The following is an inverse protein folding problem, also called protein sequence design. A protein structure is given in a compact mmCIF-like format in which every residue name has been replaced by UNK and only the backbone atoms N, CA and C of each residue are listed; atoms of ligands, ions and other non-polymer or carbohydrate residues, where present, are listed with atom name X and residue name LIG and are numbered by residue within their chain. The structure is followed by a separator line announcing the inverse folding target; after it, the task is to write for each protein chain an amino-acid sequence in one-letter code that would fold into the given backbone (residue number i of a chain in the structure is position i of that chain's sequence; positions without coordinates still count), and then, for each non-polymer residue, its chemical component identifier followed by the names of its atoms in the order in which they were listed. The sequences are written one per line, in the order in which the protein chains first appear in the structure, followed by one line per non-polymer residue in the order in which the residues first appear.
data_IF_730603169956
#
_entry.id   IF_730603169956
#
_cell.length_a   1.000
_cell.length_b   1.000
_cell.length_c   1.000
_cell.angle_alpha   90.00
_cell.angle_beta   90.00
_cell.angle_gamma   90.00
#
_symmetry.space_group_name_H-M   'P 1'
#
loop_
_entity.id
_entity.type
_entity.pdbx_description
1 polymer ?
#
# COMPACT_ATOMS: atom_id res chain seq x y z
N UNK A 1 10.70 -26.42 -1.64
CA UNK A 1 10.80 -25.72 -3.05
C UNK A 1 12.01 -24.83 -2.40
N UNK A 2 13.05 -25.06 -3.01
CA UNK A 2 14.48 -24.38 -2.48
C UNK A 2 14.27 -22.59 -3.35
N UNK A 3 13.94 -22.00 -2.80
CA UNK A 3 14.09 -20.15 -3.94
C UNK A 3 15.53 -19.89 -3.34
N UNK A 4 16.46 -20.19 -4.31
CA UNK A 4 17.85 -19.32 -4.55
C UNK A 4 17.84 -18.27 -4.62
N UNK A 5 17.35 -17.31 -3.30
CA UNK A 5 17.72 -15.62 -3.60
C UNK A 5 18.76 -15.21 -4.46
N UNK A 6 20.72 -15.93 -4.30
CA UNK A 6 21.31 -15.64 -5.29
C UNK A 6 21.01 -15.32 -7.21
N UNK A 7 20.29 -16.19 -7.35
CA UNK A 7 20.41 -16.88 -8.88
C UNK A 7 19.57 -15.53 -9.41
N UNK A 8 18.20 -15.20 -8.58
CA UNK A 8 17.47 -13.62 -8.67
C UNK A 8 18.24 -11.93 -9.50
N UNK A 9 19.71 -12.00 -9.07
CA UNK A 9 20.11 -10.51 -8.95
C UNK A 9 21.07 -10.48 -9.95
N UNK A 10 21.40 -12.15 -11.21
CA UNK A 10 21.93 -12.19 -11.54
C UNK A 10 21.23 -12.25 -13.56
N UNK A 11 20.06 -12.67 -13.17
CA UNK A 11 18.78 -12.75 -14.06
C UNK A 11 18.22 -11.32 -14.76
N UNK A 12 18.73 -10.54 -13.84
CA UNK A 12 18.38 -9.19 -13.94
C UNK A 12 19.20 -8.28 -14.84
N UNK A 13 20.25 -8.90 -15.08
CA UNK A 13 21.58 -8.28 -15.69
C UNK A 13 21.52 -8.60 -17.02
N UNK A 14 20.81 -9.60 -17.83
CA UNK A 14 20.80 -10.11 -19.31
C UNK A 14 20.24 -9.93 -19.82
N UNK A 15 19.04 -8.56 -19.76
CA UNK A 15 17.92 -8.04 -20.30
C UNK A 15 18.18 -7.08 -22.04
N UNK A 16 18.36 -8.42 -22.71
CA UNK A 16 18.55 -7.76 -24.29
C UNK A 16 18.18 -6.38 -24.23
N UNK A 17 19.02 -5.55 -25.50
CA UNK A 17 19.33 -3.97 -25.37
C UNK A 17 18.37 -3.48 -26.80
N UNK A 18 17.09 -4.12 -27.17
CA UNK A 18 16.17 -3.64 -28.03
C UNK A 18 15.03 -3.09 -27.64
N UNK A 19 14.88 -2.65 -26.26
CA UNK A 19 13.96 -1.97 -25.76
C UNK A 19 14.17 -0.39 -25.08
N UNK A 20 13.68 0.64 -25.89
CA UNK A 20 13.92 1.91 -25.41
C UNK A 20 12.80 2.64 -25.76
N UNK A 21 11.29 2.44 -25.32
CA UNK A 21 10.21 3.40 -25.36
C UNK A 21 9.40 2.68 -24.32
N UNK A 22 10.25 3.15 -22.99
CA UNK A 22 9.66 3.01 -21.64
C UNK A 22 9.10 4.62 -21.23
N UNK A 23 8.07 4.92 -21.03
CA UNK A 23 7.20 5.89 -20.14
C UNK A 23 8.22 6.44 -18.86
N UNK A 24 8.24 4.97 -18.20
CA UNK A 24 9.04 4.71 -16.75
C UNK A 24 10.34 4.02 -17.41
N UNK A 25 10.95 4.00 -16.22
CA UNK A 25 12.44 4.13 -16.44
C UNK A 25 12.52 2.54 -16.34
N UNK A 26 13.34 1.47 -17.58
CA UNK A 26 13.36 0.23 -17.14
C UNK A 26 13.27 -0.43 -15.77
N UNK A 27 13.90 1.02 -14.80
CA UNK A 27 13.92 0.18 -13.54
C UNK A 27 12.39 0.41 -12.98
N UNK A 28 11.81 0.74 -13.11
CA UNK A 28 10.34 1.11 -12.23
C UNK A 28 9.76 -0.59 -12.93
N UNK A 29 9.91 -0.63 -14.03
CA UNK A 29 9.26 -2.52 -14.86
C UNK A 29 10.02 -3.99 -13.84
N UNK A 30 11.18 -3.67 -13.49
CA UNK A 30 11.92 -4.54 -13.27
C UNK A 30 11.64 -4.26 -11.53
N UNK A 31 11.36 -3.31 -10.59
CA UNK A 31 11.05 -2.92 -9.44
C UNK A 31 10.26 -3.72 -9.13
N UNK A 32 9.01 -3.27 -10.29
CA UNK A 32 7.44 -3.92 -10.07
C UNK A 32 7.57 -5.20 -10.26
N UNK A 33 8.35 -5.70 -11.32
CA UNK A 33 7.98 -7.51 -11.49
C UNK A 33 8.37 -8.09 -10.20
N UNK A 34 10.31 -7.44 -9.89
CA UNK A 34 10.24 -7.96 -8.63
C UNK A 34 9.37 -8.08 -7.31
N UNK A 35 8.65 -6.96 -6.92
CA UNK A 35 8.03 -6.08 -5.71
C UNK A 35 7.15 -7.40 -6.23
N UNK A 36 6.19 -7.51 -7.12
CA UNK A 36 5.06 -7.96 -7.37
C UNK A 36 4.95 -9.61 -6.94
N UNK A 37 6.24 -10.01 -7.47
CA UNK A 37 6.46 -11.74 -7.34
C UNK A 37 6.82 -12.35 -5.89
N UNK A 38 7.20 -11.38 -5.29
CA UNK A 38 8.03 -11.44 -3.76
C UNK A 38 6.52 -11.31 -3.04
N UNK A 39 5.66 -10.50 -3.02
CA UNK A 39 4.88 -10.18 -2.34
C UNK A 39 3.34 -11.49 -2.98
N UNK A 40 3.77 -12.27 -4.42
CA UNK A 40 3.09 -13.16 -4.41
C UNK A 40 3.52 -14.56 -4.09
N UNK A 41 4.68 -14.74 -3.93
CA UNK A 41 5.37 -15.84 -3.17
C UNK A 41 5.12 -15.62 -1.74
N UNK A 42 4.93 -14.19 -1.24
CA UNK A 42 4.10 -14.51 0.33
C UNK A 42 2.85 -14.54 0.31
N UNK A 43 2.43 -14.65 -0.70
CA UNK A 43 0.52 -14.48 -0.32
C UNK A 43 -0.02 -13.31 0.23
N UNK A 44 1.20 -12.15 -0.13
CA UNK A 44 0.27 -11.24 0.39
C UNK A 44 -0.56 -9.75 -1.04
N UNK A 45 -0.09 -10.94 -2.15
CA UNK A 45 -0.86 -10.36 -3.64
C UNK A 45 -0.89 -11.29 -4.68
N UNK A 46 -2.17 -11.66 -5.03
CA UNK A 46 -1.95 -12.48 -6.64
C UNK A 46 -1.71 -12.57 -7.38
N UNK A 47 -1.12 -10.69 -7.75
CA UNK A 47 -0.73 -10.04 -9.06
C UNK A 47 0.84 -10.64 -9.37
N UNK A 48 0.89 -11.08 -10.52
CA UNK A 48 2.21 -11.00 -10.99
C UNK A 48 2.33 -10.28 -12.74
N UNK A 49 3.45 -9.86 -12.57
CA UNK A 49 3.91 -9.12 -14.00
C UNK A 49 5.15 -9.86 -14.74
N UNK A 50 4.74 -9.94 -15.95
CA UNK A 50 5.47 -10.86 -16.59
C UNK A 50 6.60 -9.47 -17.72
N UNK A 51 7.94 -9.94 -17.45
CA UNK A 51 8.79 -8.64 -17.42
C UNK A 51 9.12 -8.88 -19.16
N UNK A 52 8.77 -9.98 -19.85
CA UNK A 52 9.17 -10.19 -21.74
C UNK A 52 7.58 -9.96 -22.41
N UNK A 53 6.53 -10.24 -21.65
CA UNK A 53 5.54 -9.78 -22.38
C UNK A 53 4.55 -8.46 -21.94
N UNK A 54 5.30 -7.82 -21.01
CA UNK A 54 4.84 -6.52 -19.85
C UNK A 54 2.97 -6.46 -19.96
N UNK A 55 2.87 -7.99 -19.16
CA UNK A 55 1.62 -8.30 -18.68
C UNK A 55 1.36 -8.09 -17.64
N UNK A 56 0.21 -8.03 -16.74
CA UNK A 56 -0.25 -8.53 -15.44
C UNK A 56 -0.84 -10.07 -15.80
N UNK A 57 -0.55 -10.58 -14.93
CA UNK A 57 -1.67 -12.09 -14.69
C UNK A 57 -1.93 -12.15 -13.19
N UNK A 58 -2.81 -13.42 -13.49
CA UNK A 58 -2.82 -14.24 -11.77
C UNK A 58 -2.78 -15.93 -12.15
N UNK A 59 -2.47 -16.14 -11.18
CA UNK A 59 -1.80 -17.80 -11.49
C UNK A 59 -3.56 -18.69 -9.94
N UNK A 60 -3.64 -19.67 -10.58
CA UNK A 60 -4.72 -20.05 -9.52
C UNK A 60 -4.15 -20.38 -8.10
N UNK A 61 -2.47 -20.92 -7.74
CA UNK A 61 -1.90 -20.63 -6.90
C UNK A 61 -1.83 -19.58 -5.83
N UNK A 62 -1.61 -18.37 -6.68
CA UNK A 62 -1.32 -16.83 -6.29
C UNK A 62 -2.60 -16.16 -5.68
N UNK A 63 -3.77 -16.82 -6.53
CA UNK A 63 -4.60 -16.36 -5.66
C UNK A 63 -5.26 -17.33 -4.51
N UNK A 64 -5.22 -18.53 -4.40
CA UNK A 64 -5.37 -19.29 -3.65
C UNK A 64 -4.58 -18.65 -2.23
N UNK A 65 -3.64 -18.77 -2.18
CA UNK A 65 -2.62 -17.95 -1.07
C UNK A 65 -2.77 -16.67 -0.96
N UNK A 66 -3.28 -16.06 -1.58
CA UNK A 66 -4.09 -14.55 -1.59
C UNK A 66 -5.34 -14.77 -0.55
N UNK A 67 -6.18 -15.76 -0.80
CA UNK A 67 -7.74 -16.04 -0.27
C UNK A 67 -6.99 -16.12 1.15
N UNK A 68 -6.21 -17.41 1.72
CA UNK A 68 -5.67 -18.18 2.52
C UNK A 68 -5.58 -17.13 3.71
N UNK A 69 -4.34 -16.08 3.16
CA UNK A 69 -4.18 -14.47 3.92
C UNK A 69 -4.82 -14.06 4.54
N UNK A 70 -6.19 -13.41 3.29
CA UNK A 70 -7.13 -12.64 3.54
C UNK A 70 -7.76 -13.43 4.77
N UNK A 71 -7.99 -14.72 4.49
CA UNK A 71 -8.86 -15.60 5.44
C UNK A 71 -7.95 -15.20 7.07
N UNK A 72 -7.19 -15.58 6.97
CA UNK A 72 -6.19 -15.51 8.40
C UNK A 72 -5.77 -14.48 8.86
N UNK A 73 -5.87 -12.87 8.39
CA UNK A 73 -6.10 -11.65 8.56
C UNK A 73 -7.45 -11.62 9.22
N UNK A 74 -8.54 -11.71 8.51
CA UNK A 74 -9.96 -11.65 9.35
C UNK A 74 -10.27 -12.15 10.29
N UNK A 75 -9.88 -13.93 10.74
CA UNK A 75 -10.14 -14.49 11.74
C UNK A 75 -9.15 -13.47 12.53
N UNK A 76 -7.82 -13.21 12.56
CA UNK A 76 -7.13 -12.72 13.44
C UNK A 76 -7.86 -11.09 13.88
N UNK A 77 -8.48 -10.67 13.11
CA UNK A 77 -9.18 -9.41 13.52
C UNK A 77 -10.63 -9.85 14.14
N UNK A 78 -11.35 -10.83 13.91
CA UNK A 78 -12.51 -10.90 14.54
C UNK A 78 -11.67 -11.54 15.82
N UNK A 79 -10.93 -12.14 15.89
CA UNK A 79 -10.64 -12.96 17.30
C UNK A 79 -10.24 -11.71 18.07
N UNK A 80 -8.85 -10.87 18.08
CA UNK A 80 -8.33 -9.44 18.29
C UNK A 80 -9.57 -8.57 18.86
N UNK A 81 -10.38 -8.41 18.27
CA UNK A 81 -12.04 -7.53 18.36
C UNK A 81 -12.52 -8.49 19.57
N UNK A 82 -12.94 -9.83 19.67
CA UNK A 82 -14.00 -10.51 20.69
C UNK A 82 -13.08 -10.49 21.93
N UNK A 83 -11.48 -10.36 21.38
CA UNK A 83 -10.14 -10.62 22.99
C UNK A 83 -10.55 -8.95 23.40
N UNK A 84 -10.52 -8.41 23.07
CA UNK A 84 -10.68 -6.56 22.93
C UNK A 84 -11.52 -5.75 23.95
N UNK A 85 -13.09 -6.79 23.66
CA UNK A 85 -14.30 -6.32 23.80
C UNK A 85 -14.03 -7.15 25.27
N UNK A 86 -13.66 -8.39 25.68
CA UNK A 86 -13.98 -8.49 26.95
C UNK A 86 -12.47 -8.14 27.83
N UNK A 87 -11.33 -7.37 27.33
CA UNK A 87 -10.75 -7.18 27.55
C UNK A 87 -11.20 -5.36 28.76
N UNK A 88 -11.76 -4.89 27.84
CA UNK A 88 -12.29 -3.61 27.69
C UNK A 88 -13.29 -3.11 29.03
N UNK A 89 -13.43 -4.14 29.84
CA UNK A 89 -14.16 -3.94 31.10
C UNK A 89 -13.20 -3.06 32.17
N UNK A 90 -12.93 -1.95 32.03
CA UNK A 90 -11.89 -1.44 32.15
C UNK A 90 -12.08 -0.75 34.07
N UNK A 91 -12.57 -1.23 34.45
CA UNK A 91 -13.23 -0.51 35.61
C UNK A 91 -11.96 -0.59 37.02
N UNK A 92 -11.53 -1.70 37.09
CA UNK A 92 -10.13 -2.40 37.94
C UNK A 92 -8.79 -2.82 37.37
N UNK A 93 -8.15 -2.32 36.28
CA UNK A 93 -7.26 -2.27 35.12
C UNK A 93 -5.85 -1.52 35.64
N UNK A 94 -5.39 -1.84 35.70
CA UNK A 94 -3.97 -1.30 35.85
C UNK A 94 -2.86 -0.76 34.77
N UNK A 95 -2.29 0.07 34.71
CA UNK A 95 -1.80 0.56 33.88
C UNK A 95 -1.27 0.71 32.61
N UNK A 96 -0.38 -0.51 32.84
CA UNK A 96 0.15 -1.67 32.30
C UNK A 96 -0.62 -1.73 31.52
N UNK A 97 -2.04 -2.27 32.00
CA UNK A 97 -3.01 -3.66 31.28
C UNK A 97 -3.80 -2.34 30.06
N UNK A 98 -4.04 -1.08 30.94
CA UNK A 98 -4.55 0.05 29.47
C UNK A 98 -3.52 0.16 28.31
N UNK A 99 -2.34 0.12 28.94
CA UNK A 99 -1.75 0.47 27.80
C UNK A 99 -1.19 -0.91 26.73
N UNK A 100 -1.43 -2.04 26.95
CA UNK A 100 -1.67 -3.10 26.34
C UNK A 100 -2.97 -3.00 25.73
N UNK A 101 -3.96 -2.74 26.36
CA UNK A 101 -5.43 -2.48 25.40
C UNK A 101 -4.66 -1.81 24.35
N UNK A 102 -4.58 -0.36 24.64
CA UNK A 102 -4.06 0.55 23.43
C UNK A 102 -3.15 0.08 22.41
N UNK A 103 -2.12 -0.21 22.56
CA UNK A 103 -1.00 -1.27 21.49
C UNK A 103 -2.20 -2.14 20.59
N UNK A 104 -3.08 -2.85 21.52
CA UNK A 104 -3.97 -3.83 20.40
C UNK A 104 -4.92 -3.34 19.81
N UNK A 105 -5.27 -2.25 20.43
CA UNK A 105 -5.93 -1.83 19.87
C UNK A 105 -6.13 -0.97 18.20
N UNK A 106 -4.60 -0.23 18.70
CA UNK A 106 -3.81 0.24 17.39
C UNK A 106 -3.58 -0.59 16.14
N UNK A 107 -2.77 -1.71 16.70
CA UNK A 107 -2.56 -2.74 15.41
C UNK A 107 -3.93 -3.27 15.15
N UNK A 108 -5.05 -3.47 15.85
CA UNK A 108 -5.77 -4.29 15.23
C UNK A 108 -6.58 -3.18 13.99
N UNK A 109 -6.64 -1.62 14.77
CA UNK A 109 -7.09 -0.56 13.47
C UNK A 109 -6.52 -0.43 12.18
N UNK A 110 -4.72 -1.05 12.69
CA UNK A 110 -3.86 -1.23 11.40
C UNK A 110 -4.28 -2.28 10.56
N UNK A 111 -4.39 -3.79 10.75
CA UNK A 111 -4.75 -5.14 10.17
C UNK A 111 -6.03 -4.38 9.39
N UNK A 112 -6.81 -3.77 9.78
CA UNK A 112 -7.92 -3.32 8.89
C UNK A 112 -7.50 -2.81 7.32
N UNK A 113 -6.64 -2.51 7.41
CA UNK A 113 -5.68 -1.65 6.23
C UNK A 113 -5.29 -2.76 5.31
N UNK A 114 -4.41 -3.74 5.37
CA UNK A 114 -3.99 -5.17 4.38
C UNK A 114 -5.38 -5.29 4.33
N UNK A 115 -6.19 -6.28 5.13
CA UNK A 115 -7.08 -6.72 4.63
C UNK A 115 -7.95 -6.11 3.94
N UNK A 116 -8.43 -4.68 3.77
CA UNK A 116 -9.18 -4.32 2.48
C UNK A 116 -7.85 -3.81 1.39
N UNK A 117 -6.75 -3.80 1.26
CA UNK A 117 -6.21 -4.38 0.39
C UNK A 117 -6.00 -5.74 -0.19
N UNK A 118 -5.96 -6.31 0.28
CA UNK A 118 -5.70 -7.88 -0.01
C UNK A 118 -7.30 -8.40 -0.35
N UNK A 119 -8.75 -7.47 -0.02
CA UNK A 119 -9.44 -8.00 -0.14
C UNK A 119 -10.23 -7.38 -1.63
N UNK A 120 -10.04 -6.24 -2.37
CA UNK A 120 -9.74 -5.74 -3.52
C UNK A 120 -9.29 -6.32 -4.41
N UNK A 121 -7.74 -6.87 -4.50
CA UNK A 121 -7.30 -7.71 -5.13
C UNK A 121 -7.42 -8.78 -5.48
N UNK A 122 -7.80 -9.59 -4.19
CA UNK A 122 -8.48 -10.83 -4.31
C UNK A 122 -9.77 -11.21 -4.70
N UNK A 123 -10.78 -10.44 -4.36
CA UNK A 123 -11.97 -10.12 -5.03
C UNK A 123 -12.04 -10.04 -6.70
N UNK A 124 -11.46 -8.99 -6.78
CA UNK A 124 -11.46 -8.67 -8.40
C UNK A 124 -9.91 -9.02 -8.62
N UNK A 125 -9.18 -9.89 -8.89
CA UNK A 125 -8.28 -10.11 -9.46
C UNK A 125 -8.14 -10.22 -11.12
N UNK A 126 -9.25 -10.80 -11.34
CA UNK A 126 -9.14 -10.92 -12.82
C UNK A 126 -9.81 -9.33 -13.59
N UNK A 127 -10.32 -8.47 -12.86
CA UNK A 127 -10.91 -7.18 -13.43
C UNK A 127 -9.76 -6.13 -13.43
N UNK A 128 -8.97 -6.65 -12.34
CA UNK A 128 -7.64 -5.80 -11.65
C UNK A 128 -6.35 -5.95 -13.03
N UNK A 129 -6.29 -7.45 -13.36
CA UNK A 129 -5.28 -7.77 -14.44
C UNK A 129 -5.64 -6.93 -15.70
N UNK A 130 -7.19 -7.16 -16.24
CA UNK A 130 -7.34 -6.66 -17.35
C UNK A 130 -7.16 -5.26 -17.31
N UNK A 131 -7.74 -4.33 -16.14
CA UNK A 131 -7.93 -2.92 -15.81
C UNK A 131 -6.24 -2.28 -16.21
N UNK A 132 -5.15 -3.27 -15.46
CA UNK A 132 -3.78 -2.95 -15.28
C UNK A 132 -3.08 -2.86 -16.72
N UNK A 133 -3.50 -4.09 -17.31
CA UNK A 133 -3.42 -4.57 -18.47
C UNK A 133 -3.38 -3.44 -19.92
N UNK A 134 -4.81 -2.98 -19.97
CA UNK A 134 -5.76 -1.82 -20.65
C UNK A 134 -4.32 -0.53 -20.06
N UNK A 135 -4.76 0.03 -18.83
CA UNK A 135 -3.34 0.62 -18.38
C UNK A 135 -2.34 1.35 -19.23
N UNK A 136 -2.18 0.15 -19.06
CA UNK A 136 -0.28 -0.39 -19.49
C UNK A 136 -0.12 -0.36 -20.59
N UNK A 137 -1.05 -0.88 -21.84
CA UNK A 137 -1.21 -0.63 -22.96
C UNK A 137 -1.53 0.49 -23.58
N UNK A 138 -2.29 1.53 -22.99
CA UNK A 138 -2.71 2.57 -23.26
C UNK A 138 -1.19 3.70 -23.28
N UNK A 139 -0.64 3.54 -21.67
CA UNK A 139 0.80 4.25 -21.50
C UNK A 139 1.74 4.01 -22.71
N UNK A 140 1.62 2.77 -23.25
CA UNK A 140 2.84 2.60 -24.41
C UNK A 140 2.11 3.15 -25.48
N UNK A 141 0.84 2.91 -25.70
CA UNK A 141 0.08 3.52 -27.50
C UNK A 141 0.55 5.05 -27.48
N UNK A 142 0.10 5.89 -26.24
CA UNK A 142 0.54 7.35 -25.93
C UNK A 142 2.21 7.56 -25.71
N UNK A 143 2.65 6.63 -25.50
CA UNK A 143 4.01 7.18 -25.53
C UNK A 143 4.67 6.99 -26.95
N UNK A 144 3.91 5.73 -27.78
CA UNK A 144 5.01 5.34 -28.91
C UNK A 144 4.22 6.63 -29.91
N UNK A 145 3.00 6.88 -29.92
CA UNK A 145 2.74 7.71 -31.22
C UNK A 145 2.81 9.05 -30.84
N UNK A 146 2.20 9.64 -29.53
CA UNK A 146 2.13 11.08 -29.24
C UNK A 146 2.99 11.64 -28.78
N UNK A 147 4.01 11.05 -28.18
CA UNK A 147 5.36 11.66 -27.36
C UNK A 147 6.70 12.21 -28.03
N UNK A 148 6.99 13.34 -28.50
CA UNK A 148 7.94 14.00 -29.08
C UNK A 148 9.11 13.94 -28.64
N UNK A 149 9.46 13.76 -27.52
CA UNK A 149 10.47 13.63 -26.77
C UNK A 149 11.61 12.34 -26.62
N UNK A 150 12.69 12.73 -26.84
CA UNK A 150 13.87 11.62 -26.63
C UNK A 150 13.65 11.15 -25.02
N UNK A 151 13.98 9.80 -24.70
CA UNK A 151 14.37 9.54 -23.08
C UNK A 151 14.61 10.37 -22.34
N UNK A 152 16.24 10.82 -22.69
CA UNK A 152 16.76 11.76 -22.27
C UNK A 152 16.19 13.08 -21.52
N UNK A 153 15.43 14.17 -22.74
CA UNK A 153 14.30 14.60 -23.10
C UNK A 153 13.21 14.99 -21.87
N UNK A 154 12.66 13.63 -21.75
CA UNK A 154 11.51 13.20 -21.35
C UNK A 154 11.49 13.52 -19.23
N UNK A 155 12.97 12.78 -19.38
CA UNK A 155 13.64 12.18 -17.86
C UNK A 155 13.96 13.80 -17.49
N UNK A 156 14.34 14.78 -18.20
CA UNK A 156 14.89 16.23 -17.94
C UNK A 156 13.90 17.08 -18.02
N UNK A 157 13.04 17.13 -18.32
CA UNK A 157 11.64 17.72 -19.01
C UNK A 157 10.40 17.31 -17.67
N UNK A 158 10.58 16.22 -17.05
CA UNK A 158 9.65 15.72 -15.86
C UNK A 158 10.28 14.57 -15.21
N UNK A 159 9.89 15.43 -13.97
CA UNK A 159 11.42 15.10 -12.84
C UNK A 159 9.98 14.06 -12.52
N UNK A 160 8.58 13.66 -12.97
CA UNK A 160 8.34 12.77 -12.17
C UNK A 160 8.27 11.52 -12.23
N UNK A 161 9.24 11.06 -13.34
CA UNK A 161 9.92 9.48 -13.26
C UNK A 161 10.83 9.60 -11.89
N UNK A 162 12.07 10.56 -11.73
CA UNK A 162 12.71 10.57 -10.32
C UNK A 162 12.08 10.73 -9.31
N UNK A 163 10.64 11.55 -9.31
CA UNK A 163 9.94 11.57 -7.76
C UNK A 163 9.06 10.09 -7.86
N UNK A 164 8.93 9.44 -8.74
CA UNK A 164 8.16 8.23 -8.94
C UNK A 164 9.25 6.62 -8.25
N UNK A 165 10.49 7.48 -9.25
CA UNK A 165 11.61 5.92 -7.91
C UNK A 165 11.96 6.41 -7.06
N UNK A 166 11.99 7.88 -6.82
CA UNK A 166 12.35 8.00 -5.00
C UNK A 166 10.79 7.78 -4.54
N UNK A 167 9.90 7.77 -4.78
CA UNK A 167 8.74 7.38 -3.88
C UNK A 167 8.90 5.69 -3.53
N UNK A 168 9.03 4.90 -4.90
CA UNK A 168 8.96 3.49 -5.19
C UNK A 168 10.73 3.06 -3.65
N UNK A 169 11.00 3.94 -3.68
CA UNK A 169 12.38 3.51 -2.97
C UNK A 169 11.58 3.64 -1.82
N UNK A 170 11.15 4.84 -0.99
CA UNK A 170 10.35 5.18 0.02
C UNK A 170 9.61 4.40 0.39
N UNK A 171 8.98 3.75 -0.06
CA UNK A 171 7.73 2.97 -0.03
C UNK A 171 8.25 1.34 0.50
N UNK A 172 9.17 1.28 -0.61
CA UNK A 172 10.33 -0.09 0.01
C UNK A 172 10.71 0.10 1.47
N UNK A 173 11.60 1.20 1.62
CA UNK A 173 12.06 1.24 2.86
C UNK A 173 11.11 1.57 3.77
N UNK A 174 9.86 1.96 4.24
CA UNK A 174 9.50 2.47 5.05
C UNK A 174 8.53 0.57 5.43
N UNK A 175 7.86 0.38 4.60
CA UNK A 175 7.24 -1.45 4.28
C UNK A 175 8.61 -2.11 4.69
N UNK A 176 9.57 -2.23 4.40
CA UNK A 176 10.64 -2.96 5.26
C UNK A 176 11.01 -2.14 7.04
N UNK A 177 10.93 -1.29 6.57
CA UNK A 177 11.44 -0.76 8.56
C UNK A 177 10.58 -1.09 9.35
N UNK A 178 9.03 -1.09 8.47
CA UNK A 178 7.47 -1.59 9.66
C UNK A 178 7.83 -3.25 9.67
N UNK A 179 8.09 -3.62 9.19
CA UNK A 179 8.00 -5.53 8.69
C UNK A 179 9.27 -5.54 10.09
N UNK A 180 10.00 -4.95 9.84
CA UNK A 180 11.63 -5.37 10.81
C UNK A 180 11.20 -5.10 12.39
N UNK A 181 10.89 -3.93 12.31
CA UNK A 181 10.30 -3.12 13.48
C UNK A 181 9.14 -3.67 14.36
N UNK A 182 8.46 -4.43 13.33
CA UNK A 182 7.11 -4.53 14.12
C UNK A 182 7.70 -6.00 14.58
N UNK A 183 8.46 -6.78 13.77
CA UNK A 183 9.05 -8.16 14.09
C UNK A 183 9.65 -8.21 15.49
N UNK A 184 10.75 -7.17 15.63
CA UNK A 184 11.14 -6.72 16.42
C UNK A 184 10.41 -6.48 18.16
N UNK A 185 9.79 -5.62 17.53
CA UNK A 185 8.86 -4.74 18.37
C UNK A 185 8.03 -6.22 19.34
N UNK A 186 7.49 -7.13 18.36
CA UNK A 186 7.16 -8.62 18.93
C UNK A 186 7.23 -8.97 19.81
N UNK A 187 8.85 -9.55 19.65
CA UNK A 187 9.89 -9.97 20.56
C UNK A 187 9.96 -9.74 21.74
N UNK A 188 9.81 -8.02 22.07
CA UNK A 188 10.13 -7.12 23.38
C UNK A 188 8.96 -6.94 24.06
N UNK A 189 7.80 -6.81 23.22
CA UNK A 189 6.56 -6.60 23.88
C UNK A 189 6.09 -7.65 24.36
N UNK A 190 5.38 -8.24 25.24
CA UNK A 190 4.82 -9.36 26.51
C UNK A 190 3.03 -9.55 25.15
N UNK A 191 3.06 -10.82 25.78
CA UNK A 191 1.59 -11.73 25.02
C UNK A 191 0.67 -10.83 24.50
N UNK A 192 0.86 -9.69 23.59
CA UNK A 192 -0.92 -9.00 24.03
C UNK A 192 -1.88 -9.71 24.05
N UNK A 193 -3.61 -8.94 24.22
CA UNK A 193 -4.68 -9.47 23.78
C UNK A 193 -5.01 -10.43 22.89
N UNK A 194 -4.79 -9.47 21.81
CA UNK A 194 -5.14 -9.75 20.22
C UNK A 194 -4.69 -10.76 20.32
N UNK A 195 -3.07 -11.45 20.73
CA UNK A 195 -2.39 -12.71 20.01
C UNK A 195 -3.12 -14.06 20.42
N UNK A 196 -3.16 -15.30 19.62
CA UNK A 196 -3.67 -16.44 19.86
C UNK A 196 -3.37 -16.84 21.74
N UNK A 197 -1.42 -16.62 21.17
CA UNK A 197 -1.39 -17.17 22.59
C UNK A 197 -1.52 -16.65 24.17
N UNK A 198 -2.31 -15.31 24.06
CA UNK A 198 -3.22 -15.21 24.91
C UNK A 198 -4.52 -16.47 25.60
N UNK A 199 -4.83 -16.79 24.74
CA UNK A 199 -5.88 -17.87 24.87
C UNK A 199 -5.07 -19.24 25.77
N UNK A 200 -3.55 -19.43 25.85
CA UNK A 200 -2.80 -20.91 26.40
C UNK A 200 -2.76 -20.20 27.79
N UNK A 201 -2.83 -20.75 29.09
CA UNK A 201 -2.32 -20.78 30.10
C UNK A 201 -0.43 -20.48 30.30
N UNK A 202 -0.50 -19.36 30.85
CA UNK A 202 1.22 -19.29 31.05
C UNK A 202 2.18 -20.30 31.66
N UNK A 203 1.64 -21.31 32.27
CA UNK A 203 1.97 -23.01 32.19
C UNK A 203 2.35 -23.96 31.21
N UNK A 204 1.31 -23.72 30.45
CA UNK A 204 1.55 -24.50 29.20
C UNK A 204 2.23 -23.88 28.11
N UNK A 205 2.95 -22.98 27.83
CA UNK A 205 3.27 -22.19 27.35
C UNK A 205 4.74 -22.83 27.06
N UNK A 206 5.54 -23.21 25.97
CA UNK A 206 6.33 -23.84 25.87
C UNK A 206 7.15 -23.37 24.68
N UNK A 207 8.63 -22.79 24.88
CA UNK A 207 9.46 -22.55 23.84
C UNK A 207 8.99 -22.79 22.33
N UNK A 208 8.77 -24.18 21.46
CA UNK A 208 8.21 -24.54 20.20
C UNK A 208 6.95 -23.11 20.18
N UNK A 209 5.99 -23.31 20.90
CA UNK A 209 4.97 -22.96 21.02
C UNK A 209 5.01 -21.33 20.50
N UNK A 210 5.59 -20.94 21.68
CA UNK A 210 6.33 -18.87 21.47
C UNK A 210 6.80 -19.23 20.66
N UNK A 211 7.93 -19.74 19.79
CA UNK A 211 8.59 -19.46 18.36
C UNK A 211 7.58 -19.77 17.56
N UNK A 212 6.15 -20.36 17.54
CA UNK A 212 5.90 -20.64 16.44
C UNK A 212 4.73 -19.04 16.45
N UNK A 213 4.35 -18.93 17.97
CA UNK A 213 3.96 -17.79 17.97
C UNK A 213 4.49 -16.26 17.09
N UNK A 214 5.57 -16.04 17.40
CA UNK A 214 6.65 -15.22 16.77
C UNK A 214 6.41 -15.52 15.44
N UNK A 215 6.83 -16.41 14.73
CA UNK A 215 7.06 -16.99 13.65
C UNK A 215 5.52 -16.86 12.44
N UNK A 216 4.55 -16.70 13.07
CA UNK A 216 3.27 -16.16 12.99
C UNK A 216 3.02 -14.80 12.65
N UNK A 217 3.20 -13.99 13.68
CA UNK A 217 2.98 -12.50 13.66
C UNK A 217 4.28 -12.27 12.92
N UNK A 218 5.32 -12.03 13.15
CA UNK A 218 6.46 -11.63 11.98
C UNK A 218 5.87 -12.09 10.47
N UNK A 219 5.54 -13.48 10.40
CA UNK A 219 4.84 -13.47 9.09
C UNK A 219 3.79 -12.72 8.70
N UNK A 220 2.65 -12.39 9.43
CA UNK A 220 1.67 -11.40 9.13
C UNK A 220 1.92 -10.27 8.96
N UNK A 221 3.03 -9.45 9.93
CA UNK A 221 3.51 -8.39 9.54
C UNK A 221 4.35 -7.72 8.31
N UNK A 222 5.04 -8.84 7.73
CA UNK A 222 5.53 -8.74 6.57
C UNK A 222 4.77 -8.95 5.56
N UNK A 223 3.60 -9.65 5.53
CA UNK A 223 2.38 -9.57 4.45
C UNK A 223 2.21 -8.75 4.42
N UNK A 224 1.32 -8.22 5.13
CA UNK A 224 0.76 -6.81 5.20
C UNK A 224 1.56 -5.77 5.08
N UNK A 225 2.56 -5.13 5.62
CA UNK A 225 3.60 -3.88 5.05
C UNK A 225 4.11 -4.33 3.76
N UNK A 226 3.97 -5.19 2.89
CA UNK A 226 4.50 -5.74 1.32
C UNK A 226 3.46 -5.73 0.62
N UNK A 227 2.14 -6.04 1.16
CA UNK A 227 0.86 -5.55 0.64
C UNK A 227 0.17 -4.54 0.50
N UNK A 228 0.41 -3.65 1.79
CA UNK A 228 -0.11 -2.56 1.61
C UNK A 228 0.88 -1.17 0.78
N UNK A 229 2.50 -2.02 0.96
CA UNK A 229 3.21 -1.00 0.35
C UNK A 229 3.31 -1.67 -1.78
N UNK A 230 2.68 -2.65 -1.85
CA UNK A 230 2.02 -2.59 -3.41
C UNK A 230 1.26 -2.43 -4.01
N UNK A 231 0.01 -1.87 -3.27
CA UNK A 231 -1.04 -0.95 -3.33
C UNK A 231 -0.73 -0.03 -3.79
N UNK A 232 -0.06 0.66 -2.68
CA UNK A 232 0.32 1.99 -2.26
C UNK A 232 1.53 2.08 -4.12
N UNK A 233 2.20 1.64 -4.34
CA UNK A 233 3.20 1.63 -5.36
C UNK A 233 2.33 0.66 -6.61
N UNK A 234 1.10 0.02 -6.70
CA UNK A 234 0.35 0.37 -8.10
C UNK A 234 0.00 2.13 -7.75
N UNK A 235 -0.83 2.24 -6.88
CA UNK A 235 -1.54 3.47 -6.86
C UNK A 235 -1.03 4.73 -7.28
N UNK A 236 0.71 4.66 -6.64
CA UNK A 236 1.16 5.76 -6.86
C UNK A 236 2.03 5.91 -8.74
N UNK A 237 1.97 4.62 -8.97
CA UNK A 237 2.22 3.94 -11.03
C UNK A 237 1.51 5.18 -11.88
N UNK A 238 0.05 4.94 -11.70
CA UNK A 238 -1.21 4.98 -12.24
C UNK A 238 -1.21 6.77 -11.75
N UNK A 239 -1.21 7.13 -10.79
CA UNK A 239 -0.94 8.82 -10.47
C UNK A 239 -0.12 9.29 -10.99
N UNK A 240 1.30 8.68 -11.13
CA UNK A 240 2.12 9.51 -11.93
C UNK A 240 1.95 9.04 -13.17
N UNK A 241 1.59 8.12 -14.37
CA UNK A 241 1.04 8.00 -15.54
C UNK A 241 -0.26 9.15 -15.14
N UNK A 242 -0.70 9.86 -14.52
CA UNK A 242 -1.67 10.59 -15.03
C UNK A 242 -1.20 12.49 -14.99
N UNK A 243 -0.03 12.30 -14.21
CA UNK A 243 0.35 13.83 -13.88
C UNK A 243 0.37 14.53 -15.72
N UNK A 244 1.17 13.68 -16.23
CA UNK A 244 1.66 14.51 -18.02
C UNK A 244 0.25 14.26 -18.29
N UNK A 245 -0.28 13.83 -18.31
CA UNK A 245 -1.74 14.29 -19.41
C UNK A 245 -2.70 15.57 -18.20
N UNK A 246 -2.50 15.04 -17.52
CA UNK A 246 -3.16 16.43 -16.12
C UNK A 246 -2.80 17.92 -16.85
N UNK A 247 -1.02 17.74 -17.02
CA UNK A 247 -0.53 19.11 -17.37
C UNK A 247 -0.62 19.64 -18.96
N UNK A 248 -1.41 18.55 -19.83
CA UNK A 248 -1.72 18.64 -20.96
C UNK A 248 -3.00 19.30 -20.98
N UNK A 249 -3.44 19.28 -19.96
CA UNK A 249 -5.28 19.44 -20.26
C UNK A 249 -5.25 21.19 -18.93
N UNK A 250 -3.57 21.12 -18.62
CA UNK A 250 -3.94 22.43 -17.58
C UNK A 250 -4.04 24.09 -18.52
N UNK A 251 -5.34 24.58 -18.60
CA UNK A 251 -5.15 25.68 -20.11
C UNK A 251 -4.19 26.87 -19.03
N UNK A 252 -3.92 26.92 -17.99
CA UNK A 252 -3.05 27.98 -17.11
C UNK A 252 -1.62 27.55 -17.18
N UNK A 253 -1.50 26.54 -18.36
CA UNK A 253 0.11 26.29 -18.57
C UNK A 253 0.82 27.37 -19.02
N UNK A 254 1.44 28.39 -18.65
CA UNK A 254 2.42 29.06 -19.04
C UNK A 254 3.43 28.27 -20.42
N UNK A 255 3.22 29.17 -21.77
CA UNK A 255 3.33 28.54 -23.03
C UNK A 255 4.90 28.24 -23.01
N UNK A 256 5.16 26.90 -23.31
CA UNK A 256 6.77 26.27 -24.09
C UNK A 256 7.41 24.87 -23.95
N UNK A 257 6.35 24.50 -23.29
CA UNK A 257 6.85 22.86 -22.85
C UNK A 257 6.20 21.80 -23.22
N UNK A 258 5.61 21.54 -24.16
CA UNK A 258 4.43 20.54 -24.37
C UNK A 258 5.55 19.08 -24.47
N UNK A 259 4.53 18.15 -23.94
CA UNK A 259 5.26 16.83 -24.41
C UNK A 259 5.05 16.12 -25.27
N UNK A 260 3.59 16.15 -25.95
CA UNK A 260 3.12 15.97 -26.82
C UNK A 260 3.40 16.42 -28.15
N UNK A 261 3.30 16.05 -29.69
CA UNK A 261 3.36 16.72 -30.81
C UNK A 261 1.94 17.32 -30.64
N UNK A 262 2.33 18.63 -31.58
CA UNK A 262 1.44 19.58 -31.92
C UNK A 262 -0.03 19.07 -32.86
N UNK A 263 0.14 17.88 -33.20
CA UNK A 263 -0.97 17.15 -33.69
C UNK A 263 -1.88 16.25 -32.56
N UNK A 264 -1.49 16.19 -31.60
CA UNK A 264 -2.24 15.60 -30.46
C UNK A 264 -2.43 16.60 -29.69
N UNK A 265 -3.02 18.37 -29.94
CA UNK A 265 -3.74 18.69 -29.80
C UNK A 265 -4.79 19.78 -30.62
N UNK A 266 -4.64 18.27 -31.61
CA UNK A 266 -5.80 19.17 -32.72
C UNK A 266 -7.46 18.75 -31.82
N UNK A 267 -7.85 19.41 -32.59
CA UNK A 267 -9.60 19.08 -32.14
C UNK A 267 -9.93 18.11 -32.44
N UNK A 268 -9.33 17.21 -32.86
CA UNK A 268 -9.56 15.93 -33.34
C UNK A 268 -9.14 14.52 -32.68
N UNK A 269 -8.41 15.17 -32.33
CA UNK A 269 -7.38 13.75 -31.53
C UNK A 269 -7.07 14.17 -30.01
N UNK A 270 -7.31 15.40 -29.67
CA UNK A 270 -7.28 15.71 -28.24
C UNK A 270 -8.64 15.09 -27.09
N UNK A 271 -9.52 15.69 -27.99
CA UNK A 271 -11.07 14.60 -27.40
C UNK A 271 -11.18 13.35 -26.78
N UNK A 272 -10.92 12.79 -28.51
CA UNK A 272 -11.04 11.56 -28.47
C UNK A 272 -9.83 10.65 -27.21
N UNK A 273 -8.84 11.41 -26.99
CA UNK A 273 -7.47 10.75 -26.67
C UNK A 273 -7.80 10.75 -25.17
N UNK A 274 -8.60 12.16 -24.59
CA UNK A 274 -9.24 12.40 -23.16
C UNK A 274 -10.10 11.59 -22.87
N UNK A 275 -11.19 11.22 -24.06
CA UNK A 275 -11.72 10.43 -23.60
C UNK A 275 -11.56 8.91 -23.41
N UNK A 276 -10.27 8.32 -23.93
CA UNK A 276 -10.06 7.16 -23.15
C UNK A 276 -9.72 6.99 -22.21
N UNK A 277 -8.28 8.10 -21.94
CA UNK A 277 -7.99 8.72 -20.33
C UNK A 277 -9.49 8.15 -19.44
N UNK A 278 -10.14 8.85 -19.75
CA UNK A 278 -11.36 9.29 -18.75
C UNK A 278 -11.90 7.76 -18.59
N UNK A 279 -12.53 7.32 -19.60
CA UNK A 279 -13.03 5.45 -19.78
C UNK A 279 -11.67 4.68 -18.44
N UNK A 280 -10.94 4.88 -18.71
CA UNK A 280 -9.20 4.39 -18.34
C UNK A 280 -9.69 4.84 -16.78
N UNK A 281 -9.53 5.74 -16.35
CA UNK A 281 -9.74 6.79 -15.06
C UNK A 281 -11.05 6.06 -14.67
N UNK A 282 -12.06 5.80 -15.18
CA UNK A 282 -13.30 5.88 -14.37
C UNK A 282 -13.13 4.04 -13.95
N UNK A 283 -13.09 3.01 -14.76
CA UNK A 283 -12.46 1.95 -14.60
C UNK A 283 -11.47 1.73 -13.60
N UNK A 284 -10.44 2.35 -13.61
CA UNK A 284 -9.26 2.23 -12.39
C UNK A 284 -10.30 3.12 -11.12
N UNK A 285 -10.60 4.14 -10.82
CA UNK A 285 -11.62 4.26 -9.86
C UNK A 285 -12.83 3.25 -9.12
N UNK A 286 -13.53 2.75 -10.10
CA UNK A 286 -14.02 1.81 -9.82
C UNK A 286 -13.32 0.76 -8.72
N UNK A 287 -12.18 0.34 -9.36
CA UNK A 287 -11.52 -0.28 -8.65
C UNK A 287 -11.25 -0.37 -7.30
N UNK A 288 -10.79 0.45 -7.11
CA UNK A 288 -9.77 1.46 -5.84
C UNK A 288 -10.78 2.15 -5.05
N UNK A 289 -11.86 2.80 -5.43
CA UNK A 289 -12.96 3.89 -4.93
C UNK A 289 -13.34 2.30 -3.58
N UNK A 290 -13.70 1.62 -3.49
CA UNK A 290 -14.00 0.68 -2.70
C UNK A 290 -12.70 0.82 -1.27
N UNK A 291 -11.57 1.07 -1.68
CA UNK A 291 -10.55 1.19 -0.71
C UNK A 291 -10.69 2.07 0.38
N UNK A 292 -10.47 3.75 -0.99
CA UNK A 292 -10.48 4.87 -0.20
C UNK A 292 -11.39 5.12 0.89
N UNK A 293 -12.97 4.86 0.93
CA UNK A 293 -13.92 4.92 1.65
C UNK A 293 -13.98 4.56 3.59
N UNK A 294 -13.34 3.13 3.57
CA UNK A 294 -13.02 2.51 4.72
C UNK A 294 -11.40 2.94 5.30
N UNK A 295 -10.70 3.33 4.32
CA UNK A 295 -9.59 3.87 4.68
C UNK A 295 -9.65 5.17 5.48
N UNK A 296 -10.34 5.93 4.58
CA UNK A 296 -10.90 7.42 5.33
C UNK A 296 -11.25 7.18 6.49
N UNK A 297 -12.31 6.16 6.96
CA UNK A 297 -12.97 6.16 7.90
C UNK A 297 -11.94 5.49 9.44
N UNK A 298 -10.98 4.50 8.64
CA UNK A 298 -10.29 4.38 9.60
C UNK A 298 -9.30 4.84 10.23
N UNK A 299 -8.98 6.34 9.46
CA UNK A 299 -7.97 7.29 9.77
C UNK A 299 -8.95 8.36 10.77
N UNK A 300 -10.17 8.42 10.18
CA UNK A 300 -11.12 9.06 11.25
C UNK A 300 -11.33 8.70 12.49
N UNK A 301 -11.55 6.95 12.70
CA UNK A 301 -11.75 6.48 13.86
C UNK A 301 -10.46 6.56 14.50
N UNK A 302 -9.26 6.30 13.85
CA UNK A 302 -7.59 6.15 14.37
C UNK A 302 -8.01 7.82 15.14
N UNK A 303 -8.14 8.91 14.61
CA UNK A 303 -8.07 9.89 14.84
C UNK A 303 -8.66 10.44 16.25
N UNK A 304 -9.30 10.36 16.04
CA UNK A 304 -11.16 10.08 17.29
C UNK A 304 -10.58 9.47 18.39
N UNK A 305 -10.00 7.86 18.47
CA UNK A 305 -9.29 6.97 19.45
C UNK A 305 -8.07 7.88 20.32
N UNK A 306 -7.09 8.37 19.22
CA UNK A 306 -5.95 9.55 19.89
C UNK A 306 -6.73 10.16 20.56
N UNK A 307 -7.38 11.08 20.23
CA UNK A 307 -8.24 12.38 20.77
C UNK A 307 -8.63 11.95 22.42
N UNK A 308 -8.99 10.67 21.79
CA UNK A 308 -10.02 10.33 23.18
C UNK A 308 -9.16 9.73 24.17
N UNK A 309 -8.27 9.19 23.54
CA UNK A 309 -6.96 8.69 24.51
C UNK A 309 -6.42 9.68 25.59
N UNK A 310 -5.97 11.01 24.71
CA UNK A 310 -5.45 12.46 25.11
C UNK A 310 -6.17 12.59 25.99
N UNK A 311 -7.45 12.77 26.12
CA UNK A 311 -8.31 13.59 26.81
C UNK A 311 -8.84 12.61 28.54
N UNK A 312 -9.28 11.05 28.06
CA UNK A 312 -9.06 10.22 29.34
C UNK A 312 -8.36 9.96 30.10
N UNK A 313 -6.49 10.04 29.46
CA UNK A 313 -5.28 9.69 29.79
C UNK A 313 -3.97 10.20 29.85
N UNK A 314 -4.61 11.50 30.03
CA UNK A 314 -3.61 12.48 29.87
C UNK A 314 -2.74 12.47 30.56
N UNK A 315 -2.45 12.19 32.00
CA UNK A 315 -1.50 11.94 33.11
C UNK A 315 -0.50 10.71 32.57
N UNK A 316 -1.60 9.71 31.61
CA UNK A 316 -0.49 8.26 32.05
C UNK A 316 0.28 8.41 30.59
N UNK A 317 -0.43 8.98 29.65
CA UNK A 317 0.03 9.19 28.20
C UNK A 317 1.93 9.14 28.42
N UNK A 318 2.72 10.02 29.48
CA UNK A 318 4.09 9.93 29.20
C UNK A 318 4.50 10.62 28.51
N UNK A 319 5.52 10.32 27.45
CA UNK A 319 6.00 10.35 26.11
C UNK A 319 4.58 10.32 25.09
N UNK A 320 3.98 9.49 24.91
CA UNK A 320 2.93 9.33 23.77
C UNK A 320 2.13 10.61 24.02
N UNK A 321 2.26 11.45 25.06
CA UNK A 321 1.63 12.71 24.93
C UNK A 321 1.88 13.92 24.33
N UNK A 322 3.38 13.37 24.26
CA UNK A 322 4.25 14.32 23.11
C UNK A 322 4.14 14.39 21.49
N UNK A 323 4.10 12.78 21.51
CA UNK A 323 3.58 12.31 19.88
C UNK A 323 2.73 13.05 19.47
N UNK A 324 1.08 12.95 20.01
CA UNK A 324 0.45 12.97 19.98
C UNK A 324 -0.51 14.44 19.62
N UNK A 325 0.98 15.64 20.40
CA UNK A 325 0.76 16.66 20.49
C UNK A 325 1.19 17.61 19.42
N UNK A 326 2.76 16.80 18.86
CA UNK A 326 3.71 16.99 18.19
C UNK A 326 3.00 17.33 16.61
N UNK A 327 2.57 15.77 16.60
CA UNK A 327 1.85 15.74 15.35
C UNK A 327 1.35 15.80 14.35
N UNK A 328 0.81 17.31 15.08
CA UNK A 328 -0.48 18.21 14.37
C UNK A 328 -1.62 17.79 14.02
N UNK A 329 -1.79 16.42 14.37
CA UNK A 329 -3.20 15.74 14.06
C UNK A 329 -3.99 16.83 14.95
N UNK A 330 -3.85 17.59 16.20
CA UNK A 330 -4.71 18.32 16.51
C UNK A 330 -4.76 19.19 15.92
N UNK A 331 -3.99 20.13 15.02
CA UNK A 331 -4.42 21.25 14.56
C UNK A 331 -5.51 20.22 12.69
N UNK A 332 -4.79 19.81 12.54
CA UNK A 332 -5.86 19.00 11.74
C UNK A 332 -7.54 18.78 11.86
N UNK A 333 -7.82 18.39 12.98
CA UNK A 333 -9.07 17.97 13.48
C UNK A 333 -9.69 19.58 13.98
N UNK A 334 -9.24 20.02 15.02
CA UNK A 334 -9.68 21.07 14.85
C UNK A 334 -9.44 22.37 14.13
N UNK A 335 -8.72 22.60 13.54
CA UNK A 335 -8.78 23.75 12.28
C UNK A 335 -9.88 23.56 11.72
N UNK A 336 -10.69 22.42 11.02
CA UNK A 336 -11.84 21.91 10.50
C UNK A 336 -12.77 22.43 11.14
N UNK A 337 -12.87 21.70 12.40
CA UNK A 337 -14.19 21.71 12.98
C UNK A 337 -14.94 23.05 13.47
N UNK A 338 -13.28 24.53 13.97
CA UNK A 338 -13.59 25.29 13.97
C UNK A 338 -13.89 26.87 12.55
N UNK A 339 -13.73 25.90 11.49
CA UNK A 339 -13.81 26.32 9.66
C UNK A 339 -15.09 25.88 9.29
N UNK A 340 -16.05 25.70 9.95
CA UNK A 340 -17.42 24.70 10.04
C UNK A 340 -18.55 25.43 10.68
N UNK A 341 -17.70 26.17 11.74
CA UNK A 341 -18.60 26.67 13.04
C UNK A 341 -18.68 28.04 12.49
N UNK A 342 -18.43 28.93 11.67
CA UNK A 342 -18.42 30.21 11.37
C UNK A 342 -18.85 30.69 9.60
#
# INVERSE_FOLDING_TARGET
MRINFPQFFLAAAQISPRYHHNMFSKQVLITSEVSLKLSSSLGAYPLLLNGRTKKFYTTPWSRLSSRFTMILILVQIIFGTFRLLRFGNLSDKTDRDLVNFNISYIILLALVVPLFCLGVVTMNGKELVDCLNQTLHYIFHIRGRWVSLNEEELVSSHTTGKKLGLFFKFVMVLSAGYSFSGSVAIYFFDILPLHWLSLIPIQLRSRPLFCAHLGFYAHEMIISAIGVGTAVGILGSYIAFLIPFHAEFNLNRKTGKYITYASFRSTAILPLEYRCLELIHRRVMSLFSPLFIPFQTLVVKFSLFCNWMLLAHWDALGFFRYVLLRGNWSRFILGRCAANVW
#
